data_IF_057800567509
#
_entry.id   IF_057800567509
#
_cell.length_a   1.000
_cell.length_b   1.000
_cell.length_c   1.000
_cell.angle_alpha   90.00
_cell.angle_beta   90.00
_cell.angle_gamma   90.00
#
_symmetry.space_group_name_H-M   'P 1'
#
loop_
_entity.id
_entity.type
_entity.pdbx_description
1 polymer ?
#
# COMPACT_ATOMS: atom_id res chain seq x y z
N UNK A 1 -15.08 -27.54 90.73
CA UNK A 1 -15.05 -27.81 89.90
C UNK A 1 -16.16 -27.40 88.73
N UNK A 2 -15.93 -25.79 87.96
CA UNK A 2 -17.16 -25.46 86.95
C UNK A 2 -16.06 -25.25 86.07
N UNK A 3 -16.24 -25.74 84.97
CA UNK A 3 -15.39 -25.20 83.35
C UNK A 3 -16.28 -24.13 82.68
N UNK A 4 -15.96 -23.39 82.49
CA UNK A 4 -16.79 -22.02 81.69
C UNK A 4 -16.43 -21.54 80.42
N UNK A 5 -17.34 -22.71 79.83
CA UNK A 5 -17.02 -22.18 78.10
C UNK A 5 -17.19 -21.44 77.62
N UNK A 6 -16.18 -20.15 77.11
CA UNK A 6 -16.52 -19.02 76.25
C UNK A 6 -16.68 -19.49 74.93
N UNK A 7 -17.80 -18.77 74.56
CA UNK A 7 -18.22 -19.04 73.06
C UNK A 7 -17.73 -17.41 72.23
N UNK A 8 -16.83 -18.01 71.61
CA UNK A 8 -16.31 -16.71 70.57
C UNK A 8 -17.19 -16.75 69.43
N UNK A 9 -17.94 -16.13 69.12
CA UNK A 9 -19.07 -16.25 67.80
C UNK A 9 -17.56 -14.83 66.60
N UNK A 10 -17.45 -15.32 65.61
CA UNK A 10 -16.98 -14.89 64.77
C UNK A 10 -17.54 -14.23 63.89
N UNK A 11 -17.64 -12.81 63.73
CA UNK A 11 -18.46 -11.91 63.10
C UNK A 11 -17.77 -12.36 61.92
N UNK A 12 -18.61 -12.57 60.94
CA UNK A 12 -18.39 -12.78 59.17
C UNK A 12 -18.52 -11.18 59.03
N UNK A 13 -17.57 -10.56 58.74
CA UNK A 13 -17.49 -9.47 58.10
C UNK A 13 -18.00 -9.41 56.45
N UNK A 14 -19.47 -8.95 56.01
CA UNK A 14 -19.74 -9.20 54.73
C UNK A 14 -18.85 -7.99 54.15
N UNK A 15 -17.80 -8.23 53.34
CA UNK A 15 -17.74 -7.01 52.76
C UNK A 15 -18.01 -7.19 51.08
N UNK A 16 -19.31 -6.22 51.23
CA UNK A 16 -20.20 -6.14 49.80
C UNK A 16 -19.03 -5.04 48.91
N UNK A 17 -18.21 -5.71 48.07
CA UNK A 17 -17.40 -5.52 46.97
C UNK A 17 -18.79 -4.92 45.87
N UNK A 18 -19.04 -3.35 45.92
CA UNK A 18 -19.73 -3.20 44.62
C UNK A 18 -18.87 -2.92 43.47
N UNK A 19 -18.96 -3.92 42.79
CA UNK A 19 -18.14 -3.83 41.27
C UNK A 19 -18.76 -1.86 40.50
N UNK A 20 -18.16 -1.05 40.54
CA UNK A 20 -17.95 0.10 40.46
C UNK A 20 -18.20 0.11 38.45
N UNK A 21 -19.26 -0.43 37.79
CA UNK A 21 -19.81 -0.16 36.59
C UNK A 21 -19.01 0.96 36.09
N UNK A 22 -18.28 1.27 35.87
CA UNK A 22 -17.77 2.97 34.91
C UNK A 22 -18.57 2.35 33.90
N UNK A 23 -19.53 3.16 33.57
CA UNK A 23 -20.50 3.29 32.35
C UNK A 23 -19.84 4.69 31.55
N UNK A 24 -18.59 4.20 30.49
CA UNK A 24 -17.97 5.64 29.77
C UNK A 24 -19.12 6.26 28.94
N UNK A 25 -19.93 7.22 29.74
CA UNK A 25 -20.99 7.80 28.84
C UNK A 25 -20.06 8.45 27.20
N UNK A 26 -20.43 7.36 26.62
CA UNK A 26 -19.66 7.92 24.92
C UNK A 26 -20.89 9.29 24.57
N UNK A 27 -20.24 10.43 24.61
CA UNK A 27 -20.57 11.73 24.39
C UNK A 27 -21.34 11.87 23.06
N UNK A 28 -21.92 11.49 22.50
CA UNK A 28 -22.47 11.55 21.28
C UNK A 28 -22.69 12.73 20.92
N UNK A 29 -22.16 13.17 20.13
CA UNK A 29 -21.59 14.79 19.64
C UNK A 29 -22.79 15.05 18.65
N UNK A 30 -22.95 15.82 17.66
CA UNK A 30 -23.44 15.88 16.49
C UNK A 30 -22.65 16.98 15.88
N UNK A 31 -22.15 16.41 14.07
CA UNK A 31 -21.77 17.97 13.68
C UNK A 31 -23.31 18.74 12.26
N UNK A 32 -22.86 19.75 12.32
CA UNK A 32 -24.01 20.33 11.37
C UNK A 32 -22.78 21.28 10.76
N UNK A 33 -23.38 21.24 9.39
CA UNK A 33 -22.96 22.51 8.48
C UNK A 33 -23.79 23.45 8.16
N UNK A 34 -23.02 24.70 8.52
CA UNK A 34 -23.65 25.52 7.88
C UNK A 34 -24.45 25.89 6.51
N UNK A 35 -25.36 25.81 6.05
CA UNK A 35 -26.09 25.79 4.89
C UNK A 35 -26.68 24.48 4.70
N UNK A 36 -26.67 23.24 5.65
CA UNK A 36 -26.55 22.12 5.09
C UNK A 36 -28.39 21.80 6.03
N UNK A 37 -28.99 20.76 5.69
CA UNK A 37 -30.25 20.34 6.19
C UNK A 37 -29.55 19.14 7.18
N UNK A 38 -29.52 18.52 8.33
CA UNK A 38 -29.35 17.25 8.71
C UNK A 38 -27.82 17.13 9.89
N UNK A 39 -27.96 16.35 10.57
CA UNK A 39 -26.49 16.19 11.52
C UNK A 39 -26.09 14.90 10.96
N UNK A 40 -24.61 14.57 11.30
CA UNK A 40 -23.80 13.47 11.32
C UNK A 40 -23.48 13.44 12.65
N UNK A 41 -23.74 12.23 13.02
CA UNK A 41 -23.11 11.51 14.63
C UNK A 41 -21.74 11.35 14.89
N UNK A 42 -21.02 12.21 15.54
CA UNK A 42 -19.78 12.15 15.74
C UNK A 42 -19.50 11.94 17.25
N UNK A 43 -18.29 10.54 17.55
CA UNK A 43 -18.29 9.63 18.68
C UNK A 43 -16.56 10.04 18.91
N UNK A 44 -16.59 10.43 19.82
CA UNK A 44 -14.77 10.73 20.75
C UNK A 44 -14.37 9.27 21.09
N UNK A 45 -13.10 8.85 20.18
CA UNK A 45 -12.46 7.98 21.19
C UNK A 45 -10.92 8.70 21.34
N UNK A 46 -10.30 8.28 22.07
CA UNK A 46 -9.03 8.37 22.89
C UNK A 46 -8.81 9.95 22.80
N UNK A 47 -10.05 11.06 22.80
CA UNK A 47 -9.51 12.62 22.69
C UNK A 47 -9.78 13.28 21.12
N UNK A 48 -10.11 12.04 20.02
CA UNK A 48 -10.25 12.37 19.08
C UNK A 48 -11.74 11.98 18.35
N UNK A 49 -12.18 13.29 17.42
CA UNK A 49 -13.11 13.48 17.13
C UNK A 49 -13.46 12.39 15.79
N UNK A 50 -14.14 11.68 15.56
CA UNK A 50 -14.68 10.63 14.44
C UNK A 50 -15.88 10.89 13.99
N UNK A 51 -16.45 11.06 12.64
CA UNK A 51 -17.73 11.49 12.12
C UNK A 51 -18.06 10.12 11.29
N UNK A 52 -19.54 10.03 11.18
CA UNK A 52 -19.91 8.72 10.56
C UNK A 52 -20.09 9.15 9.15
N UNK A 53 -19.09 8.65 7.99
CA UNK A 53 -19.56 8.79 6.60
C UNK A 53 -20.63 8.96 5.77
N UNK A 54 -21.19 8.02 6.11
CA UNK A 54 -21.88 8.18 5.44
C UNK A 54 -23.20 9.13 6.19
N UNK A 55 -23.09 9.60 7.20
CA UNK A 55 -24.18 10.65 7.76
C UNK A 55 -23.33 11.83 7.14
N UNK A 56 -21.88 12.18 6.82
CA UNK A 56 -21.73 13.27 6.61
C UNK A 56 -21.65 13.81 4.88
N UNK A 57 -21.69 12.36 4.07
CA UNK A 57 -22.36 12.70 3.11
C UNK A 57 -24.12 12.58 2.73
N UNK A 58 -24.58 12.12 3.66
CA UNK A 58 -26.12 12.60 3.65
C UNK A 58 -26.40 14.12 4.12
N UNK A 59 -25.78 14.46 4.86
CA UNK A 59 -26.02 16.45 4.95
C UNK A 59 -25.10 16.95 4.08
N UNK A 60 -23.79 16.69 3.32
CA UNK A 60 -23.28 17.68 2.30
C UNK A 60 -23.97 17.11 0.87
N UNK A 61 -25.11 16.26 0.33
CA UNK A 61 -25.63 15.55 -0.52
C UNK A 61 -24.39 15.16 -1.43
N UNK A 62 -23.63 14.30 -0.50
CA UNK A 62 -22.39 14.06 -1.07
C UNK A 62 -22.72 11.97 -1.07
N UNK A 63 -22.05 11.52 -1.99
CA UNK A 63 -21.90 10.07 -2.92
C UNK A 63 -20.88 9.39 -1.85
N UNK A 64 -20.97 8.28 -1.40
CA UNK A 64 -19.64 7.18 -0.85
C UNK A 64 -19.75 6.07 -2.35
N UNK A 65 -18.27 5.67 -2.39
CA UNK A 65 -18.27 4.59 -2.98
C UNK A 65 -16.91 3.93 -2.62
N UNK A 66 -16.80 2.41 -2.28
CA UNK A 66 -15.73 1.52 -1.98
C UNK A 66 -14.81 1.31 -2.82
N UNK A 67 -13.84 1.74 -2.89
CA UNK A 67 -12.74 1.26 -4.12
C UNK A 67 -11.60 0.72 -3.32
N UNK A 68 -11.80 -0.91 -3.05
CA UNK A 68 -10.95 -1.68 -2.99
C UNK A 68 -10.67 -1.30 -1.23
N UNK A 69 -9.71 -1.30 -0.60
CA UNK A 69 -9.65 -0.73 0.93
C UNK A 69 -9.56 1.07 0.63
N UNK A 70 -10.19 1.46 0.17
CA UNK A 70 -10.10 3.18 0.03
C UNK A 70 -12.03 3.19 0.05
N UNK A 71 -12.44 4.81 0.92
CA UNK A 71 -13.58 4.93 1.00
C UNK A 71 -13.74 6.30 0.43
N UNK A 72 -14.31 6.76 -0.77
CA UNK A 72 -14.48 7.85 -1.74
C UNK A 72 -15.27 8.47 -1.66
N UNK A 73 -15.38 9.44 -0.48
CA UNK A 73 -16.89 10.63 -0.75
C UNK A 73 -16.85 11.66 -1.31
N UNK A 74 -17.74 11.82 -2.48
CA UNK A 74 -17.52 12.63 -3.73
C UNK A 74 -18.88 14.02 -2.92
N UNK A 75 -18.57 14.88 -2.86
CA UNK A 75 -19.26 15.90 -2.25
C UNK A 75 -19.87 17.22 -3.91
N UNK A 76 -21.24 16.94 -3.90
CA UNK A 76 -21.53 17.70 -4.49
C UNK A 76 -20.84 19.68 -4.53
N UNK A 77 -20.87 19.95 -5.91
CA UNK A 77 -20.05 21.68 -5.88
C UNK A 77 -20.77 22.32 -5.74
N UNK A 78 -20.56 23.33 -4.80
CA UNK A 78 -21.77 24.81 -4.54
C UNK A 78 -21.27 25.17 -5.71
N UNK A 79 -21.44 25.00 -7.03
CA UNK A 79 -21.13 25.83 -8.45
C UNK A 79 -22.40 24.89 -9.64
N UNK A 80 -23.14 25.69 -10.18
CA UNK A 80 -24.18 25.26 -11.39
C UNK A 80 -23.24 24.93 -12.04
N UNK A 81 -23.26 23.43 -12.53
CA UNK A 81 -22.98 22.69 -13.41
C UNK A 81 -23.65 21.48 -13.82
N UNK A 82 -24.52 21.38 -14.48
CA UNK A 82 -24.97 20.27 -15.19
C UNK A 82 -24.16 19.39 -14.96
N UNK A 83 -24.63 17.99 -14.73
CA UNK A 83 -23.76 16.67 -14.71
C UNK A 83 -23.33 16.09 -16.27
N UNK A 84 -22.30 17.29 -16.60
CA UNK A 84 -21.58 16.34 -17.99
C UNK A 84 -20.68 15.60 -17.06
N UNK A 85 -20.33 14.28 -17.30
CA UNK A 85 -19.04 13.88 -17.51
C UNK A 85 -18.14 14.69 -17.44
N UNK A 86 -17.40 15.54 -16.42
CA UNK A 86 -16.28 16.35 -16.70
C UNK A 86 -15.52 15.42 -17.16
N UNK A 87 -15.39 15.51 -18.80
CA UNK A 87 -14.05 15.19 -19.65
C UNK A 87 -12.96 16.11 -19.14
N UNK A 88 -11.99 15.12 -18.28
CA UNK A 88 -11.52 16.06 -17.46
C UNK A 88 -10.38 16.30 -18.71
N UNK A 89 -10.05 17.51 -18.82
CA UNK A 89 -8.78 17.84 -19.52
C UNK A 89 -7.82 16.71 -19.63
N UNK A 90 -7.39 16.03 -20.15
CA UNK A 90 -6.34 15.31 -20.53
C UNK A 90 -5.29 15.29 -19.10
N UNK A 91 -5.44 14.72 -17.81
CA UNK A 91 -4.63 15.10 -16.74
C UNK A 91 -3.20 14.83 -17.41
N UNK A 92 -2.69 16.20 -17.07
CA UNK A 92 -1.06 16.59 -17.90
C UNK A 92 -0.18 15.74 -16.72
N UNK A 93 0.25 15.22 -17.28
CA UNK A 93 1.24 13.81 -15.92
C UNK A 93 0.86 12.63 -15.65
N UNK A 94 1.19 11.52 -14.67
CA UNK A 94 0.70 10.62 -14.66
C UNK A 94 -0.02 10.23 -13.31
N UNK A 95 -1.06 9.57 -12.90
CA UNK A 95 -2.26 9.61 -12.61
C UNK A 95 -1.65 9.02 -11.00
N UNK A 96 -2.23 9.62 -9.93
CA UNK A 96 -2.13 9.17 -8.36
C UNK A 96 -1.79 7.73 -8.42
N UNK A 97 -2.83 7.13 -8.83
CA UNK A 97 -3.05 5.64 -9.04
C UNK A 97 -1.96 4.47 -9.19
N UNK A 98 -1.97 5.18 -10.19
CA UNK A 98 -0.56 4.67 -10.93
C UNK A 98 0.76 4.88 -10.78
N UNK A 99 0.98 6.02 -10.27
CA UNK A 99 1.90 6.57 -9.37
C UNK A 99 2.34 5.43 -8.13
N UNK A 100 1.45 5.29 -7.40
CA UNK A 100 1.15 4.50 -6.09
C UNK A 100 1.67 3.11 -6.27
N UNK A 101 0.80 2.55 -7.00
CA UNK A 101 1.13 1.05 -7.44
C UNK A 101 2.22 0.67 -8.24
N UNK A 102 3.24 1.24 -8.87
CA UNK A 102 3.96 1.72 -9.86
C UNK A 102 5.28 1.58 -8.95
N UNK A 103 5.13 2.65 -7.70
CA UNK A 103 6.19 2.70 -6.54
C UNK A 103 6.56 1.37 -5.91
N UNK A 104 5.20 0.67 -5.71
CA UNK A 104 5.14 -0.72 -5.16
C UNK A 104 5.89 -1.53 -5.91
N UNK A 105 5.20 -1.84 -7.47
CA UNK A 105 6.29 -2.63 -8.00
C UNK A 105 7.98 -2.60 -8.32
N UNK A 106 7.84 -0.82 -8.53
CA UNK A 106 9.56 -1.10 -8.92
C UNK A 106 10.38 -1.13 -7.38
N UNK A 107 10.03 -1.18 -6.34
CA UNK A 107 10.04 -1.63 -5.35
C UNK A 107 10.27 -2.99 -4.43
N UNK A 108 9.11 -3.69 -5.33
CA UNK A 108 9.73 -5.23 -5.35
C UNK A 108 10.58 -5.90 -6.37
N UNK A 109 10.61 -4.69 -7.37
CA UNK A 109 11.47 -5.46 -8.38
C UNK A 109 12.92 -5.05 -7.91
N UNK A 110 13.18 -4.40 -7.24
CA UNK A 110 14.81 -3.79 -6.97
C UNK A 110 14.75 -4.43 -5.88
N UNK A 111 13.85 -4.87 -4.84
CA UNK A 111 14.15 -6.12 -3.36
C UNK A 111 14.21 -7.43 -4.44
N UNK A 112 13.78 -7.79 -5.33
CA UNK A 112 14.17 -8.79 -6.08
C UNK A 112 15.72 -8.71 -6.15
N UNK A 113 16.09 -7.80 -7.59
CA UNK A 113 17.15 -7.91 -7.91
C UNK A 113 18.18 -7.59 -6.95
N UNK A 114 18.20 -6.74 -6.15
CA UNK A 114 18.86 -6.74 -4.89
C UNK A 114 19.01 -8.11 -4.00
N UNK A 115 18.62 -8.73 -3.89
CA UNK A 115 18.62 -10.22 -3.43
C UNK A 115 18.90 -11.01 -4.01
N UNK A 116 18.90 -10.84 -5.54
CA UNK A 116 19.78 -11.82 -6.39
C UNK A 116 21.33 -11.73 -6.82
N UNK A 117 21.44 -10.18 -6.34
CA UNK A 117 22.34 -9.72 -6.66
C UNK A 117 23.92 -10.26 -5.46
N UNK A 118 22.72 -10.21 -4.11
CA UNK A 118 23.25 -10.18 -2.77
C UNK A 118 23.71 -11.71 -2.74
N UNK A 119 23.04 -12.68 -3.23
CA UNK A 119 23.38 -14.22 -3.35
C UNK A 119 24.32 -14.81 -4.22
N UNK A 120 24.76 -13.84 -5.49
CA UNK A 120 25.76 -14.33 -6.62
C UNK A 120 27.11 -13.70 -5.70
N UNK A 121 26.86 -12.12 -5.47
CA UNK A 121 27.99 -11.93 -4.40
C UNK A 121 28.51 -12.55 -3.71
N UNK A 122 27.96 -13.19 -3.00
CA UNK A 122 28.09 -14.02 -1.48
C UNK A 122 28.24 -15.32 -1.72
N UNK A 123 27.76 -15.94 -3.21
CA UNK A 123 27.97 -17.21 -3.09
C UNK A 123 26.97 -18.19 -2.43
N UNK A 124 25.90 -17.30 -2.40
CA UNK A 124 24.69 -18.21 -1.63
C UNK A 124 23.73 -19.00 -3.03
N UNK A 125 23.48 -20.43 -2.54
CA UNK A 125 22.90 -21.48 -3.46
C UNK A 125 21.32 -20.41 -3.99
N UNK A 126 20.94 -20.36 -5.06
CA UNK A 126 19.65 -19.98 -6.13
C UNK A 126 18.99 -21.04 -5.86
N UNK A 127 17.63 -20.97 -5.65
CA UNK A 127 16.76 -21.55 -6.19
C UNK A 127 15.29 -21.48 -6.86
N UNK A 128 14.97 -22.07 -7.81
CA UNK A 128 13.69 -21.65 -8.54
C UNK A 128 12.81 -21.34 -7.33
N UNK A 129 12.51 -21.87 -6.54
CA UNK A 129 11.36 -21.51 -5.47
C UNK A 129 11.57 -20.22 -4.96
N UNK A 130 12.47 -19.92 -4.24
CA UNK A 130 13.23 -18.45 -3.79
C UNK A 130 12.69 -17.58 -4.89
N UNK A 131 12.92 -17.00 -6.02
CA UNK A 131 13.21 -16.31 -7.09
C UNK A 131 12.31 -16.27 -7.86
N UNK A 132 11.22 -17.65 -7.87
CA UNK A 132 10.12 -17.40 -8.82
C UNK A 132 9.05 -16.99 -7.16
N UNK A 133 9.35 -16.80 -6.21
CA UNK A 133 8.42 -16.20 -5.06
C UNK A 133 8.34 -14.38 -5.59
N UNK A 134 10.04 -13.78 -5.53
CA UNK A 134 9.65 -12.62 -6.00
C UNK A 134 9.07 -12.75 -7.58
N UNK A 135 9.37 -13.45 -8.00
CA UNK A 135 8.68 -12.97 -9.59
C UNK A 135 7.37 -13.15 -9.68
N UNK A 136 6.75 -13.84 -8.62
CA UNK A 136 5.22 -13.74 -8.49
C UNK A 136 4.72 -12.79 -7.59
N UNK A 137 5.35 -12.13 -6.91
CA UNK A 137 5.26 -10.87 -6.14
C UNK A 137 4.91 -9.32 -6.95
N UNK A 138 6.36 -9.25 -7.65
CA UNK A 138 6.54 -8.65 -8.58
C UNK A 138 5.41 -8.20 -10.01
N UNK A 139 4.76 -9.57 -10.66
CA UNK A 139 4.69 -9.71 -11.16
C UNK A 139 2.32 -9.68 -10.54
N UNK A 140 2.16 -9.28 -9.23
CA UNK A 140 1.03 -8.92 -8.98
C UNK A 140 0.61 -7.26 -8.50
N UNK A 141 2.39 -6.90 -8.39
CA UNK A 141 2.40 -5.26 -8.22
C UNK A 141 2.01 -5.02 -9.43
N UNK A 142 3.22 -5.47 -10.26
CA UNK A 142 3.25 -4.74 -11.97
C UNK A 142 1.66 -5.04 -12.64
N UNK A 143 0.75 -6.03 -11.94
CA UNK A 143 -0.60 -5.90 -12.57
C UNK A 143 -1.53 -5.16 -12.03
N UNK A 144 -1.52 -4.57 -11.01
CA UNK A 144 -1.97 -3.46 -10.48
C UNK A 144 -1.37 -2.20 -10.66
N UNK A 145 -0.28 -2.05 -11.04
CA UNK A 145 -0.08 -0.70 -11.66
C UNK A 145 -0.56 -0.58 -13.07
N UNK A 146 -0.83 -1.41 -13.35
CA UNK A 146 -1.47 -2.13 -14.94
C UNK A 146 -2.91 -1.07 -15.49
N UNK A 147 -3.74 -2.17 -14.26
CA UNK A 147 -4.81 -1.79 -14.06
C UNK A 147 -5.35 -0.13 -13.42
N UNK A 148 -3.93 0.21 -12.75
CA UNK A 148 -4.59 1.91 -12.27
C UNK A 148 -3.92 2.88 -13.72
N UNK A 149 -3.46 2.36 -14.62
CA UNK A 149 -2.82 3.40 -15.96
C UNK A 149 -4.13 4.22 -16.44
N UNK A 150 -4.05 5.37 -16.12
CA UNK A 150 -5.04 5.41 -16.69
C UNK A 150 -5.00 6.95 -17.37
N UNK A 151 -3.82 7.21 -17.74
CA UNK A 151 -3.37 8.43 -18.63
C UNK A 151 -2.26 8.13 -19.74
N UNK A 152 -2.18 8.95 -20.46
CA UNK A 152 -1.50 8.28 -21.78
C UNK A 152 -0.47 8.54 -21.10
N UNK A 153 0.57 9.58 -19.79
CA UNK A 153 1.78 8.95 -19.62
C UNK A 153 2.05 7.79 -18.91
N UNK A 154 1.08 6.97 -18.15
CA UNK A 154 0.93 6.02 -17.65
C UNK A 154 0.88 4.85 -18.16
N UNK A 155 -0.06 5.18 -19.65
CA UNK A 155 0.42 4.03 -20.83
C UNK A 155 1.75 4.29 -21.23
N UNK A 156 2.17 5.19 -21.35
CA UNK A 156 3.74 4.77 -21.89
C UNK A 156 4.70 4.12 -20.67
N UNK A 157 4.64 5.12 -19.95
CA UNK A 157 5.50 4.26 -18.77
C UNK A 157 5.41 3.03 -18.82
N UNK A 158 4.13 2.54 -18.41
CA UNK A 158 4.10 1.21 -18.02
C UNK A 158 5.06 -0.13 -18.63
N UNK A 159 4.68 0.03 -19.86
CA UNK A 159 5.27 -0.99 -20.56
C UNK A 159 7.02 -0.85 -20.00
N UNK A 160 7.89 0.51 -20.26
CA UNK A 160 9.07 0.46 -19.95
C UNK A 160 9.25 -0.55 -17.96
N UNK A 161 8.34 -0.44 -17.28
CA UNK A 161 8.20 -1.06 -16.44
C UNK A 161 8.39 -2.36 -16.24
N UNK A 162 7.47 -3.08 -17.76
CA UNK A 162 7.05 -4.35 -17.65
C UNK A 162 8.64 -4.77 -18.52
N UNK A 163 9.55 -3.99 -18.97
CA UNK A 163 10.63 -4.54 -19.78
C UNK A 163 11.75 -3.87 -18.55
N UNK A 164 11.66 -3.32 -17.34
CA UNK A 164 12.45 -3.42 -16.48
C UNK A 164 12.12 -5.26 -15.70
N UNK A 165 11.08 -5.24 -15.67
CA UNK A 165 10.52 -6.70 -14.86
C UNK A 165 11.33 -7.71 -16.38
N UNK A 166 10.91 -7.82 -17.02
CA UNK A 166 11.83 -8.75 -17.93
C UNK A 166 13.47 -8.87 -18.53
N UNK A 167 13.62 -7.96 -17.52
CA UNK A 167 15.39 -7.75 -17.82
C UNK A 167 15.53 -8.49 -16.69
N UNK A 168 15.17 -8.02 -15.20
CA UNK A 168 15.24 -8.90 -13.55
C UNK A 168 15.17 -10.50 -13.66
N UNK A 169 13.74 -10.93 -14.58
CA UNK A 169 13.54 -12.22 -15.12
C UNK A 169 14.86 -12.60 -15.44
N UNK A 170 15.29 -12.02 -16.72
CA UNK A 170 16.21 -12.62 -17.99
C UNK A 170 17.43 -12.90 -16.73
N UNK A 171 17.84 -12.01 -16.15
CA UNK A 171 19.25 -12.09 -15.20
C UNK A 171 19.11 -13.07 -14.32
N UNK A 172 17.73 -13.36 -13.51
CA UNK A 172 17.40 -14.35 -12.94
C UNK A 172 17.50 -15.76 -13.57
N UNK A 173 17.04 -16.02 -14.35
CA UNK A 173 16.86 -17.38 -15.10
C UNK A 173 18.32 -17.72 -15.49
N UNK A 174 18.92 -16.77 -16.03
CA UNK A 174 20.42 -16.82 -16.46
C UNK A 174 21.30 -17.70 -15.38
N UNK A 175 21.04 -16.91 -14.09
CA UNK A 175 22.00 -17.49 -13.20
C UNK A 175 21.34 -18.87 -12.24
N UNK A 176 20.11 -18.76 -12.59
CA UNK A 176 19.78 -20.42 -12.12
C UNK A 176 19.87 -21.62 -13.08
N UNK A 177 20.17 -20.98 -14.69
CA UNK A 177 20.55 -22.14 -15.45
C UNK A 177 21.76 -22.44 -15.09
N UNK A 178 22.78 -21.20 -14.57
CA UNK A 178 24.37 -21.45 -14.29
C UNK A 178 24.34 -22.75 -13.57
N UNK A 179 23.66 -22.05 -12.31
CA UNK A 179 23.65 -23.36 -11.30
C UNK A 179 23.26 -24.37 -10.84
N UNK A 180 21.88 -24.40 -12.09
CA UNK A 180 21.28 -25.74 -12.70
C UNK A 180 22.44 -27.09 -13.49
N UNK A 181 23.35 -26.23 -14.21
CA UNK A 181 24.36 -26.32 -15.45
C UNK A 181 25.68 -26.77 -13.98
N UNK A 182 25.92 -26.05 -12.46
CA UNK A 182 26.61 -26.59 -12.09
C UNK A 182 27.79 -25.53 -12.43
N UNK A 183 27.82 -24.90 -13.56
CA UNK A 183 28.47 -23.99 -13.68
C UNK A 183 29.49 -22.21 -12.45
N UNK A 184 30.80 -22.44 -12.76
CA UNK A 184 31.23 -21.30 -11.50
C UNK A 184 30.18 -20.08 -11.91
N UNK A 185 29.87 -20.20 -10.45
CA UNK A 185 29.25 -18.37 -10.68
C UNK A 185 30.63 -17.46 -9.86
N UNK A 186 31.10 -16.59 -10.25
CA UNK A 186 32.04 -15.63 -9.71
C UNK A 186 31.24 -13.94 -8.99
N UNK A 187 32.16 -14.24 -7.78
CA UNK A 187 31.50 -12.90 -7.21
C UNK A 187 30.70 -11.69 -7.76
N UNK A 188 32.14 -11.41 -8.77
CA UNK A 188 32.20 -10.34 -9.58
C UNK A 188 31.34 -10.46 -10.64
N UNK A 189 30.74 -11.67 -10.97
CA UNK A 189 30.16 -11.73 -12.40
C UNK A 189 29.14 -11.16 -12.94
N UNK A 190 28.25 -10.00 -12.53
CA UNK A 190 27.74 -9.35 -12.49
C UNK A 190 28.27 -7.81 -12.59
N UNK A 191 29.17 -7.37 -12.54
CA UNK A 191 30.64 -6.67 -12.68
C UNK A 191 30.03 -6.05 -14.23
N UNK A 192 30.20 -6.80 -15.01
CA UNK A 192 29.97 -6.82 -16.84
C UNK A 192 29.11 -7.11 -17.25
N UNK A 193 28.31 -7.87 -16.73
CA UNK A 193 27.04 -8.51 -17.01
C UNK A 193 26.33 -7.43 -17.72
N UNK A 194 25.69 -7.82 -19.20
CA UNK A 194 24.97 -6.54 -19.75
C UNK A 194 23.72 -6.25 -19.48
N UNK A 195 22.89 -7.54 -18.83
CA UNK A 195 21.72 -7.10 -18.61
C UNK A 195 21.58 -6.52 -16.90
N UNK A 196 22.61 -6.87 -16.16
CA UNK A 196 22.77 -5.76 -14.81
C UNK A 196 23.38 -4.15 -15.35
N UNK A 197 24.11 -4.32 -16.25
CA UNK A 197 24.14 -2.95 -16.69
C UNK A 197 22.67 -1.95 -17.05
N UNK A 198 21.71 -2.73 -18.11
CA UNK A 198 20.94 -2.34 -18.64
C UNK A 198 19.70 -2.06 -17.56
N UNK A 199 19.48 -2.93 -16.30
CA UNK A 199 19.08 -3.32 -15.58
C UNK A 199 19.16 -1.41 -14.59
N UNK A 200 20.53 -0.77 -14.60
CA UNK A 200 20.94 0.24 -13.64
C UNK A 200 20.55 0.89 -14.56
N UNK A 201 20.65 1.42 -15.41
CA UNK A 201 20.29 2.73 -16.82
C UNK A 201 18.91 2.84 -16.88
N UNK A 202 18.01 1.21 -17.06
CA UNK A 202 16.60 1.19 -17.01
C UNK A 202 16.04 2.05 -15.74
N UNK A 203 16.02 1.61 -14.65
CA UNK A 203 16.32 2.20 -13.37
C UNK A 203 16.03 3.36 -13.42
N UNK A 204 17.42 3.96 -13.31
CA UNK A 204 17.56 5.37 -13.26
C UNK A 204 16.61 6.32 -14.46
N UNK A 205 16.49 5.73 -15.58
CA UNK A 205 15.48 6.47 -16.58
C UNK A 205 13.91 6.16 -15.87
N UNK A 206 13.20 5.59 -15.69
CA UNK A 206 12.04 5.49 -14.74
C UNK A 206 12.02 5.84 -13.77
N UNK A 207 12.89 6.21 -13.05
CA UNK A 207 13.26 7.42 -12.04
C UNK A 207 12.75 8.67 -12.20
N UNK A 208 13.48 9.36 -13.19
CA UNK A 208 13.92 10.40 -13.63
C UNK A 208 12.33 10.76 -14.14
N UNK A 209 11.75 10.07 -15.04
CA UNK A 209 10.48 10.34 -15.74
C UNK A 209 9.39 10.48 -14.78
N UNK A 210 9.54 9.90 -13.69
CA UNK A 210 8.18 9.72 -12.56
C UNK A 210 9.07 11.34 -11.76
N UNK A 211 10.12 11.11 -11.43
CA UNK A 211 10.72 12.33 -10.66
C UNK A 211 10.35 13.94 -11.12
N UNK A 212 10.47 14.08 -12.56
CA UNK A 212 10.12 14.91 -13.50
C UNK A 212 8.88 15.42 -13.27
N UNK A 213 7.86 14.10 -13.47
CA UNK A 213 6.43 14.63 -14.22
C UNK A 213 6.45 14.19 -15.33
N UNK A 214 7.35 14.08 -16.03
CA UNK A 214 7.56 14.17 -17.91
C UNK A 214 7.99 12.90 -18.07
N UNK A 215 7.25 12.01 -19.36
CA UNK A 215 7.99 10.97 -19.99
C UNK A 215 9.06 11.29 -20.78
N UNK A 216 10.19 10.89 -20.91
CA UNK A 216 11.17 11.04 -21.69
C UNK A 216 11.57 9.45 -22.02
N UNK A 217 11.68 8.50 -23.38
CA UNK A 217 11.89 7.62 -23.36
C UNK A 217 13.15 8.12 -24.37
N UNK A 218 14.40 7.24 -23.65
CA UNK A 218 16.09 7.82 -23.39
C UNK A 218 16.14 5.84 -24.23
N UNK A 219 15.62 4.75 -24.43
CA UNK A 219 15.94 3.67 -24.87
C UNK A 219 16.35 2.40 -24.13
N UNK A 220 16.66 3.09 -22.50
CA UNK A 220 17.66 2.47 -21.79
C UNK A 220 16.86 1.01 -21.37
N UNK A 221 15.50 1.31 -21.49
CA UNK A 221 14.41 0.09 -21.12
C UNK A 221 14.88 -1.13 -22.16
N UNK A 222 14.88 -0.99 -23.43
CA UNK A 222 14.28 -1.58 -24.51
C UNK A 222 15.36 -2.72 -24.58
#
# INVERSE_FOLDING_TARGET
MRRNAIRIWPMAAVILVLPLLVLVAQQTSSLTIDGQQGQAKVIQIQGRNYVEVDGLARITGGSIRFAGNQIVLSLPGNGNGSSQAAQSAPAVGYSKDFLSAGIEAMTQLREWHAALKNAIERGYPLSSEWLGNFKRQCQASLRQAGVAASTDMDQKLFPLMQNEFNNVSALSDKYLQKTANMDYIAPNSLTNDPLEQKLQTCGHSLASMVSSNQFVDDGSCD
#
